data_IF_311141001764
#
_entry.id   IF_311141001764
#
_cell.length_a   1.000
_cell.length_b   1.000
_cell.length_c   1.000
_cell.angle_alpha   90.00
_cell.angle_beta   90.00
_cell.angle_gamma   90.00
#
_symmetry.space_group_name_H-M   'P 1'
#
loop_
_entity.id
_entity.type
_entity.pdbx_description
1 polymer ?
2 branched ?
3 water ?
#
# COMPACT_ATOMS: atom_id res chain seq x y z
N UNK A 2 8.55 11.91 -7.90
CA UNK A 2 8.51 10.92 -8.94
C UNK A 2 8.28 9.58 -8.27
N UNK A 3 7.90 8.61 -9.07
CA UNK A 3 7.62 7.27 -8.58
C UNK A 3 8.34 6.21 -9.43
N UNK A 4 8.16 4.94 -9.08
CA UNK A 4 8.80 3.87 -9.83
C UNK A 4 10.29 4.03 -9.82
N UNK A 5 10.96 3.65 -10.91
CA UNK A 5 12.41 3.78 -10.96
C UNK A 5 12.91 5.22 -10.86
N UNK A 6 12.12 6.17 -11.35
CA UNK A 6 12.47 7.59 -11.31
C UNK A 6 12.20 8.20 -9.92
N UNK A 7 11.65 7.40 -9.03
CA UNK A 7 11.33 7.89 -7.70
C UNK A 7 11.79 6.99 -6.60
N UNK A 8 12.74 6.11 -6.88
CA UNK A 8 13.33 5.18 -5.91
C UNK A 8 12.37 4.10 -5.39
N UNK A 9 11.47 3.62 -6.25
CA UNK A 9 10.53 2.61 -5.83
C UNK A 9 9.27 3.20 -5.21
N UNK A 10 9.25 4.51 -4.97
CA UNK A 10 8.08 5.20 -4.40
C UNK A 10 6.75 4.79 -4.99
N UNK A 11 5.72 4.86 -4.14
CA UNK A 11 4.35 4.53 -4.51
C UNK A 11 3.45 5.75 -4.40
N UNK A 12 2.44 5.83 -5.26
CA UNK A 12 1.50 6.93 -5.27
C UNK A 12 0.46 6.64 -4.19
N UNK A 13 -0.18 7.69 -3.62
CA UNK A 13 -1.21 7.52 -2.59
C UNK A 13 -2.47 7.02 -3.29
N UNK A 14 -3.37 6.43 -2.51
CA UNK A 14 -4.65 5.92 -3.01
C UNK A 14 -4.64 5.00 -4.22
N UNK A 15 -3.59 4.17 -4.35
CA UNK A 15 -3.48 3.26 -5.48
C UNK A 15 -3.28 3.95 -6.84
N UNK A 16 -3.00 5.25 -6.83
CA UNK A 16 -2.76 6.01 -8.07
C UNK A 16 -1.69 5.30 -8.89
N UNK A 17 -1.89 5.23 -10.19
CA UNK A 17 -0.94 4.58 -11.09
C UNK A 17 0.29 5.39 -11.39
N UNK A 18 1.43 4.72 -11.36
CA UNK A 18 2.71 5.36 -11.63
C UNK A 18 3.03 5.09 -13.09
N UNK A 19 3.00 6.16 -13.89
CA UNK A 19 3.26 6.05 -15.33
C UNK A 19 4.65 5.48 -15.60
N UNK A 20 4.88 5.00 -16.80
CA UNK A 20 6.18 4.48 -17.16
C UNK A 20 7.29 5.51 -16.94
N UNK A 21 6.95 6.80 -17.06
CA UNK A 21 7.89 7.88 -16.89
C UNK A 21 8.08 8.31 -15.46
N UNK A 22 7.28 7.75 -14.53
CA UNK A 22 7.46 8.08 -13.13
C UNK A 22 6.60 9.13 -12.48
N UNK A 23 5.41 9.40 -13.02
CA UNK A 23 4.54 10.38 -12.41
C UNK A 23 3.29 9.69 -11.91
N UNK A 24 2.61 10.32 -10.95
CA UNK A 24 1.40 9.80 -10.37
C UNK A 24 0.12 10.34 -11.00
N UNK A 25 -0.82 9.46 -11.30
CA UNK A 25 -2.06 9.92 -11.85
C UNK A 25 -3.03 8.79 -12.01
N UNK A 26 -4.08 9.05 -12.78
CA UNK A 26 -5.11 8.07 -13.04
C UNK A 26 -5.47 8.33 -14.51
N UNK A 27 -5.93 7.30 -15.19
CA UNK A 27 -6.27 7.43 -16.59
C UNK A 27 -5.37 6.50 -17.38
N UNK A 28 -5.55 6.47 -18.70
CA UNK A 28 -4.73 5.61 -19.54
C UNK A 28 -3.28 6.05 -19.57
N UNK A 29 -3.05 7.36 -19.43
CA UNK A 29 -1.70 7.89 -19.48
C UNK A 29 -0.83 7.25 -18.42
N UNK A 30 -1.41 7.02 -17.25
CA UNK A 30 -0.63 6.47 -16.14
C UNK A 30 -0.88 5.02 -15.85
N UNK A 31 -2.15 4.62 -15.89
CA UNK A 31 -2.55 3.24 -15.57
C UNK A 31 -2.40 2.22 -16.68
N UNK A 32 -2.17 2.71 -17.90
CA UNK A 32 -2.02 1.84 -19.05
C UNK A 32 -0.58 1.39 -19.30
N UNK A 33 -0.15 1.47 -20.56
CA UNK A 33 1.19 1.04 -20.99
C UNK A 33 2.37 1.57 -20.18
N UNK A 34 3.14 0.63 -19.63
CA UNK A 34 4.30 0.97 -18.84
C UNK A 34 4.04 1.26 -17.37
N UNK A 35 2.82 1.01 -16.91
CA UNK A 35 2.46 1.27 -15.51
C UNK A 35 3.42 0.57 -14.53
N UNK A 36 4.01 1.33 -13.60
CA UNK A 36 4.96 0.79 -12.63
C UNK A 36 4.38 0.22 -11.35
N UNK A 37 3.39 0.90 -10.78
CA UNK A 37 2.70 0.49 -9.54
C UNK A 37 1.34 1.15 -9.43
N UNK A 38 0.54 0.72 -8.46
CA UNK A 38 -0.80 1.29 -8.31
C UNK A 38 -1.89 0.46 -8.97
N UNK A 39 -3.03 1.06 -9.26
CA UNK A 39 -4.12 0.33 -9.89
C UNK A 39 -3.89 0.13 -11.41
N UNK A 40 -2.73 -0.40 -11.78
CA UNK A 40 -2.40 -0.63 -13.18
C UNK A 40 -3.49 -1.43 -13.85
N UNK A 41 -3.95 -0.93 -14.99
CA UNK A 41 -4.98 -1.61 -15.80
C UNK A 41 -4.46 -2.98 -16.18
N UNK A 42 -3.16 -2.99 -16.34
CA UNK A 42 -2.31 -4.09 -16.73
C UNK A 42 -1.71 -4.74 -15.46
N UNK A 43 -2.40 -5.72 -14.87
CA UNK A 43 -2.00 -6.39 -13.61
C UNK A 43 -0.70 -7.15 -13.46
N UNK A 44 0.06 -6.69 -12.48
CA UNK A 44 1.39 -7.18 -12.10
C UNK A 44 1.46 -8.61 -11.54
N UNK A 45 2.42 -9.37 -12.06
CA UNK A 45 2.63 -10.76 -11.65
C UNK A 45 3.29 -10.82 -10.29
N UNK A 46 3.25 -11.97 -9.65
CA UNK A 46 3.88 -12.08 -8.35
C UNK A 46 4.12 -13.52 -7.94
N UNK A 47 4.65 -13.67 -6.74
CA UNK A 47 4.93 -14.97 -6.14
C UNK A 47 5.48 -16.14 -6.94
N UNK A 48 4.91 -17.31 -6.68
CA UNK A 48 5.30 -18.57 -7.32
C UNK A 48 5.52 -18.44 -8.82
N UNK A 49 4.54 -17.86 -9.51
CA UNK A 49 4.57 -17.67 -10.95
C UNK A 49 5.47 -16.52 -11.43
N UNK A 50 6.03 -15.72 -10.52
CA UNK A 50 6.89 -14.61 -10.91
C UNK A 50 8.17 -14.49 -10.09
N UNK A 51 8.89 -15.61 -9.97
CA UNK A 51 10.15 -15.64 -9.25
C UNK A 51 10.10 -15.22 -7.79
N UNK A 52 8.93 -15.35 -7.17
CA UNK A 52 8.81 -14.96 -5.78
C UNK A 52 8.63 -13.47 -5.54
N UNK A 53 8.54 -12.65 -6.60
CA UNK A 53 8.36 -11.20 -6.43
C UNK A 53 6.99 -10.88 -5.89
N UNK A 54 6.98 -9.97 -4.93
CA UNK A 54 5.79 -9.52 -4.23
C UNK A 54 5.07 -8.38 -4.94
N UNK A 55 3.82 -8.19 -4.55
CA UNK A 55 3.01 -7.13 -5.12
C UNK A 55 3.32 -5.77 -4.50
N UNK A 56 3.31 -4.72 -5.34
CA UNK A 56 3.58 -3.41 -4.73
C UNK A 56 2.26 -2.89 -4.16
N UNK A 57 2.33 -1.77 -3.43
CA UNK A 57 1.18 -1.08 -2.82
C UNK A 57 0.40 -1.99 -1.85
N UNK A 58 1.06 -3.01 -1.29
CA UNK A 58 0.42 -3.97 -0.38
C UNK A 58 -0.79 -4.67 -0.99
N UNK A 59 -0.74 -4.99 -2.27
CA UNK A 59 -1.85 -5.69 -2.93
C UNK A 59 -1.70 -7.16 -2.59
N UNK A 60 -2.74 -7.95 -2.86
CA UNK A 60 -2.69 -9.39 -2.57
C UNK A 60 -2.30 -10.08 -3.84
N UNK A 61 -1.58 -11.18 -3.71
CA UNK A 61 -1.14 -11.92 -4.85
C UNK A 61 -2.04 -13.15 -4.97
N UNK A 62 -2.84 -13.19 -6.01
CA UNK A 62 -3.76 -14.31 -6.13
C UNK A 62 -3.04 -15.62 -6.32
N UNK A 63 -3.80 -16.70 -6.18
CA UNK A 63 -3.28 -18.04 -6.37
C UNK A 63 -2.68 -18.15 -7.76
N UNK A 64 -3.14 -17.29 -8.67
CA UNK A 64 -2.70 -17.29 -10.05
C UNK A 64 -1.49 -16.41 -10.35
N UNK A 65 -0.93 -15.79 -9.30
CA UNK A 65 0.22 -14.92 -9.48
C UNK A 65 -0.07 -13.55 -10.09
N UNK A 66 -1.24 -13.00 -9.80
CA UNK A 66 -1.62 -11.68 -10.32
C UNK A 66 -1.91 -10.81 -9.15
N UNK A 67 -1.64 -9.52 -9.29
CA UNK A 67 -1.81 -8.62 -8.16
C UNK A 67 -3.12 -7.88 -8.13
N UNK A 68 -3.72 -7.80 -6.95
CA UNK A 68 -4.99 -7.08 -6.82
C UNK A 68 -5.64 -7.11 -5.44
N UNK A 69 -6.97 -6.91 -5.45
CA UNK A 69 -7.81 -6.90 -4.27
C UNK A 69 -9.13 -7.66 -4.56
N UNK A 70 -9.97 -7.83 -3.55
CA UNK A 70 -11.22 -8.57 -3.72
C UNK A 70 -11.13 -10.03 -3.32
N UNK A 71 -12.27 -10.72 -3.24
CA UNK A 71 -12.26 -12.13 -2.83
C UNK A 71 -11.26 -12.95 -3.62
N UNK A 72 -11.28 -12.73 -4.94
CA UNK A 72 -10.43 -13.40 -5.89
C UNK A 72 -8.94 -13.33 -5.62
N UNK A 73 -8.47 -12.19 -5.15
CA UNK A 73 -7.05 -12.05 -4.94
C UNK A 73 -6.64 -12.32 -3.52
N UNK A 74 -7.40 -11.77 -2.57
CA UNK A 74 -7.11 -11.94 -1.15
C UNK A 74 -7.75 -13.17 -0.50
N UNK A 75 -8.64 -13.84 -1.22
CA UNK A 75 -9.28 -15.01 -0.70
C UNK A 75 -8.38 -16.25 -0.75
N UNK A 76 -8.99 -17.39 -1.08
CA UNK A 76 -8.28 -18.66 -1.15
C UNK A 76 -7.19 -18.61 -2.20
N UNK A 77 -6.05 -19.23 -1.89
CA UNK A 77 -4.93 -19.23 -2.81
C UNK A 77 -3.97 -18.04 -2.74
N UNK A 78 -4.35 -16.98 -2.02
CA UNK A 78 -3.52 -15.77 -1.87
C UNK A 78 -2.13 -16.18 -1.41
N UNK A 79 -1.14 -15.68 -2.14
CA UNK A 79 0.27 -15.96 -1.88
C UNK A 79 0.96 -14.82 -1.12
N UNK A 80 0.41 -13.61 -1.21
CA UNK A 80 1.00 -12.47 -0.53
C UNK A 80 0.02 -11.35 -0.23
N UNK A 81 0.50 -10.29 0.43
CA UNK A 81 -0.33 -9.14 0.76
C UNK A 81 -1.26 -9.39 1.94
N UNK A 82 -2.24 -8.49 2.21
CA UNK A 82 -3.20 -8.65 3.32
C UNK A 82 -4.17 -9.80 3.09
N UNK A 83 -3.66 -11.02 2.96
CA UNK A 83 -4.51 -12.18 2.72
C UNK A 83 -5.48 -12.40 3.85
N UNK A 84 -6.69 -12.81 3.50
CA UNK A 84 -7.71 -13.06 4.49
C UNK A 84 -7.32 -14.19 5.45
N UNK A 85 -6.37 -15.04 5.04
CA UNK A 85 -5.93 -16.12 5.88
C UNK A 85 -4.86 -15.52 6.76
N UNK A 86 -4.56 -16.19 7.86
CA UNK A 86 -3.56 -15.70 8.81
C UNK A 86 -2.21 -16.28 8.45
N UNK A 87 -1.24 -15.38 8.30
CA UNK A 87 0.09 -15.75 7.90
C UNK A 87 1.01 -16.05 9.08
N UNK A 88 1.37 -17.32 9.13
CA UNK A 88 2.24 -17.88 10.17
C UNK A 88 3.70 -17.44 10.01
N UNK A 89 4.43 -17.45 11.13
CA UNK A 89 5.82 -17.03 11.11
C UNK A 89 6.51 -17.34 12.44
N UNK A 90 7.79 -16.94 12.50
CA UNK A 90 8.58 -17.12 13.69
C UNK A 90 8.92 -18.55 14.00
N UNK A 91 9.45 -18.81 15.20
CA UNK A 91 9.82 -20.15 15.63
C UNK A 91 8.72 -21.12 15.29
N UNK A 92 7.49 -20.67 15.55
CA UNK A 92 6.28 -21.45 15.31
C UNK A 92 6.05 -21.83 13.84
N UNK A 93 6.91 -21.34 12.96
CA UNK A 93 6.79 -21.63 11.54
C UNK A 93 8.13 -21.79 10.86
N UNK A 94 9.06 -22.47 11.53
CA UNK A 94 10.37 -22.71 10.95
C UNK A 94 11.31 -21.52 10.98
N UNK A 95 11.00 -20.55 11.84
CA UNK A 95 11.80 -19.36 11.98
C UNK A 95 11.50 -18.31 10.91
N UNK A 96 10.44 -18.52 10.13
CA UNK A 96 10.07 -17.62 9.04
C UNK A 96 9.89 -16.13 9.31
N UNK A 97 10.11 -15.31 8.27
CA UNK A 97 9.98 -13.86 8.38
C UNK A 97 8.66 -13.46 7.77
N UNK A 98 8.13 -12.31 8.16
CA UNK A 98 6.88 -11.86 7.56
C UNK A 98 7.26 -11.13 6.31
N UNK A 99 6.37 -11.17 5.31
CA UNK A 99 6.62 -10.49 4.03
C UNK A 99 6.55 -8.96 4.12
N UNK A 100 7.16 -8.28 3.15
CA UNK A 100 7.10 -6.81 3.06
C UNK A 100 7.33 -6.06 4.38
N UNK A 101 8.19 -6.57 5.25
CA UNK A 101 8.50 -5.96 6.55
C UNK A 101 7.40 -6.06 7.60
N UNK A 102 6.50 -7.02 7.47
CA UNK A 102 5.46 -7.19 8.47
C UNK A 102 6.09 -7.75 9.76
N UNK A 103 5.49 -7.40 10.90
CA UNK A 103 5.96 -7.87 12.18
C UNK A 103 5.32 -9.20 12.40
N UNK A 104 6.04 -10.00 13.18
CA UNK A 104 5.64 -11.34 13.57
C UNK A 104 5.34 -11.27 15.05
N UNK A 105 4.09 -11.52 15.41
CA UNK A 105 3.70 -11.50 16.82
C UNK A 105 4.36 -12.64 17.57
N UNK A 106 4.26 -12.62 18.90
CA UNK A 106 4.84 -13.70 19.71
C UNK A 106 4.07 -14.98 19.48
N UNK A 107 2.85 -14.83 18.99
CA UNK A 107 1.96 -15.97 18.73
C UNK A 107 2.22 -16.63 17.38
N UNK A 108 3.13 -16.05 16.58
CA UNK A 108 3.46 -16.61 15.26
C UNK A 108 2.63 -16.18 14.06
N UNK A 109 2.13 -14.94 14.03
CA UNK A 109 1.38 -14.46 12.88
C UNK A 109 1.74 -13.05 12.45
N UNK A 110 1.63 -12.82 11.16
CA UNK A 110 1.99 -11.56 10.52
C UNK A 110 1.01 -10.40 10.61
N UNK A 111 1.53 -9.20 10.91
CA UNK A 111 0.69 -8.03 11.00
C UNK A 111 1.41 -6.76 11.38
N UNK A 112 0.64 -5.70 11.57
CA UNK A 112 1.16 -4.38 11.94
C UNK A 112 0.21 -3.77 12.97
N UNK A 113 0.82 -3.00 13.89
CA UNK A 113 0.11 -2.36 14.97
C UNK A 113 0.73 -2.86 16.26
N UNK A 114 0.31 -2.33 17.40
CA UNK A 114 0.85 -2.75 18.69
C UNK A 114 0.81 -4.23 19.04
N UNK A 115 -0.19 -4.95 18.53
CA UNK A 115 -0.33 -6.37 18.82
C UNK A 115 0.66 -7.25 18.09
N UNK A 116 1.22 -6.76 17.02
CA UNK A 116 2.17 -7.55 16.26
C UNK A 116 3.58 -7.04 16.39
N UNK A 117 3.75 -5.72 16.36
CA UNK A 117 5.10 -5.15 16.43
C UNK A 117 5.55 -4.90 17.83
N UNK A 118 4.57 -4.84 18.72
CA UNK A 118 4.83 -4.58 20.13
C UNK A 118 5.69 -5.62 20.77
N UNK A 119 5.43 -5.90 22.05
CA UNK A 119 6.24 -6.88 22.76
C UNK A 119 6.04 -8.36 22.37
N UNK A 120 7.14 -9.04 22.10
CA UNK A 120 7.07 -10.44 21.70
C UNK A 120 7.34 -10.58 20.23
N UNK A 121 7.37 -9.43 19.55
CA UNK A 121 7.62 -9.36 18.12
C UNK A 121 8.92 -10.09 17.74
N UNK A 122 8.80 -11.01 16.78
CA UNK A 122 9.92 -11.85 16.36
C UNK A 122 10.72 -11.29 15.18
N UNK A 123 10.06 -10.56 14.30
CA UNK A 123 10.72 -10.00 13.14
C UNK A 123 9.84 -8.95 12.52
N UNK A 124 10.41 -8.23 11.55
CA UNK A 124 9.68 -7.20 10.85
C UNK A 124 9.86 -5.88 11.56
N UNK A 125 9.05 -4.88 11.18
CA UNK A 125 9.09 -3.55 11.76
C UNK A 125 8.73 -3.51 13.25
N UNK A 126 9.32 -4.38 14.07
CA UNK A 126 9.04 -4.40 15.51
C UNK A 126 9.38 -3.03 16.08
N UNK A 127 8.53 -2.49 16.93
CA UNK A 127 8.78 -1.17 17.51
C UNK A 127 9.52 -1.20 18.85
N UNK A 128 9.79 -2.41 19.34
CA UNK A 128 10.48 -2.63 20.61
C UNK A 128 11.87 -2.00 20.71
N UNK A 129 12.54 -1.90 19.56
CA UNK A 129 13.87 -1.30 19.47
C UNK A 129 15.00 -1.98 20.27
N UNK A 130 15.01 -3.31 20.28
CA UNK A 130 16.03 -4.05 20.99
C UNK A 130 17.43 -3.64 20.49
N UNK A 131 18.40 -3.48 21.41
CA UNK A 131 19.75 -3.11 21.01
C UNK A 131 20.47 -4.29 20.38
N UNK A 132 21.46 -3.99 19.55
CA UNK A 132 22.26 -4.98 18.85
C UNK A 132 23.76 -4.63 18.92
N UNK A 133 24.63 -5.60 18.62
CA UNK A 133 26.07 -5.35 18.59
C UNK A 133 27.02 -5.53 19.76
N UNK A 134 28.09 -4.77 19.71
CA UNK A 134 29.15 -4.80 20.72
C UNK A 134 28.63 -4.89 22.14
N UNK A 135 27.59 -4.13 22.44
CA UNK A 135 26.99 -4.11 23.77
C UNK A 135 25.84 -5.08 23.96
N UNK A 136 25.29 -5.62 22.89
CA UNK A 136 24.16 -6.54 23.01
C UNK A 136 24.63 -8.00 23.12
N UNK A 137 25.88 -8.20 23.51
CA UNK A 137 26.41 -9.55 23.60
C UNK A 137 26.57 -10.09 22.20
N UNK A 138 26.86 -9.18 21.26
CA UNK A 138 27.03 -9.51 19.86
C UNK A 138 25.74 -9.70 19.05
N UNK A 139 24.58 -9.36 19.63
CA UNK A 139 23.29 -9.51 18.96
C UNK A 139 23.18 -8.87 17.56
N UNK A 140 22.62 -9.62 16.61
CA UNK A 140 22.43 -9.12 15.25
C UNK A 140 20.95 -8.96 15.02
N UNK A 141 20.60 -7.98 14.20
CA UNK A 141 19.22 -7.63 13.90
C UNK A 141 18.50 -8.70 13.13
N UNK A 142 17.17 -8.56 13.01
CA UNK A 142 16.37 -9.49 12.23
C UNK A 142 16.25 -8.82 10.88
N UNK A 143 15.73 -9.54 9.90
CA UNK A 143 15.52 -9.02 8.54
C UNK A 143 16.70 -8.36 7.86
N UNK A 144 17.91 -8.78 8.27
CA UNK A 144 19.16 -8.26 7.74
C UNK A 144 19.25 -6.74 7.90
N UNK A 145 18.46 -6.17 8.84
CA UNK A 145 18.46 -4.71 9.07
C UNK A 145 19.85 -4.35 9.51
N UNK A 146 20.22 -3.10 9.31
CA UNK A 146 21.55 -2.66 9.72
C UNK A 146 21.62 -2.29 11.21
N UNK A 147 22.65 -2.79 11.90
CA UNK A 147 22.86 -2.43 13.30
C UNK A 147 23.84 -1.24 13.30
N UNK A 148 23.34 -0.07 13.65
CA UNK A 148 24.13 1.16 13.67
C UNK A 148 25.19 1.26 14.74
N UNK A 149 25.94 2.35 14.67
CA UNK A 149 26.99 2.66 15.63
C UNK A 149 26.43 2.74 17.07
N UNK A 150 25.26 3.33 17.22
CA UNK A 150 24.64 3.45 18.53
C UNK A 150 24.02 2.11 18.93
N UNK A 151 24.13 1.13 18.06
CA UNK A 151 23.56 -0.18 18.36
C UNK A 151 22.04 -0.29 18.21
N UNK A 152 21.51 0.24 17.12
CA UNK A 152 20.08 0.15 16.86
C UNK A 152 19.90 -0.43 15.47
N UNK A 153 18.81 -1.16 15.26
CA UNK A 153 18.58 -1.75 13.96
C UNK A 153 17.78 -0.80 13.09
N UNK A 154 18.10 -0.71 11.81
CA UNK A 154 17.37 0.18 10.93
C UNK A 154 17.85 0.06 9.50
N UNK A 155 17.27 0.88 8.62
CA UNK A 155 17.64 0.89 7.20
C UNK A 155 17.68 2.35 6.80
N UNK A 156 18.77 2.76 6.16
CA UNK A 156 18.94 4.14 5.74
C UNK A 156 20.40 4.41 5.96
N UNK A 157 21.03 5.36 5.24
CA UNK A 157 22.45 5.64 5.45
C UNK A 157 22.87 5.84 6.90
N UNK A 158 21.98 6.36 7.74
CA UNK A 158 22.32 6.58 9.14
C UNK A 158 22.52 5.32 9.98
N UNK A 159 22.02 4.20 9.47
CA UNK A 159 22.12 2.91 10.15
C UNK A 159 23.13 2.02 9.43
N UNK A 160 23.12 2.10 8.10
CA UNK A 160 23.98 1.28 7.23
C UNK A 160 25.31 1.89 6.77
N UNK A 161 25.64 3.08 7.25
CA UNK A 161 26.87 3.72 6.84
C UNK A 161 28.04 3.27 7.67
N UNK A 162 29.13 4.05 7.66
CA UNK A 162 30.32 3.70 8.42
C UNK A 162 29.98 3.52 9.90
N UNK A 163 30.45 2.42 10.46
CA UNK A 163 30.16 2.14 11.85
C UNK A 163 28.96 1.22 11.95
N UNK A 164 28.57 0.69 10.79
CA UNK A 164 27.46 -0.24 10.70
C UNK A 164 28.02 -1.53 11.26
N UNK A 165 27.58 -1.90 12.45
CA UNK A 165 28.07 -3.11 13.12
C UNK A 165 27.80 -4.39 12.33
N UNK A 166 26.56 -4.59 11.89
CA UNK A 166 26.23 -5.79 11.13
C UNK A 166 24.97 -5.60 10.32
N UNK A 167 24.71 -6.55 9.44
CA UNK A 167 23.50 -6.45 8.65
C UNK A 167 23.81 -6.06 7.24
N UNK A 168 22.93 -5.22 6.67
CA UNK A 168 23.09 -4.78 5.29
C UNK A 168 23.88 -3.50 5.16
N UNK A 169 25.01 -3.47 5.85
CA UNK A 169 25.90 -2.32 5.84
C UNK A 169 26.25 -1.90 4.45
N UNK A 170 26.27 -0.59 4.24
CA UNK A 170 26.70 -0.03 2.96
C UNK A 170 28.21 -0.08 3.21
N UNK A 171 28.58 0.35 4.42
CA UNK A 171 29.96 0.37 4.87
C UNK A 171 30.03 -0.42 6.18
N UNK B 2 11.23 11.77 -2.33
CA UNK B 2 10.73 12.19 -1.04
C UNK B 2 9.36 11.57 -0.84
N UNK B 3 9.05 11.29 0.40
CA UNK B 3 7.77 10.68 0.75
C UNK B 3 6.97 11.65 1.61
N UNK B 4 5.78 11.23 2.05
CA UNK B 4 4.95 12.06 2.87
C UNK B 4 4.76 13.41 2.24
N UNK B 5 4.61 14.42 3.08
CA UNK B 5 4.40 15.81 2.70
C UNK B 5 5.47 16.29 1.70
N UNK B 6 6.75 16.09 2.04
CA UNK B 6 7.85 16.52 1.21
C UNK B 6 7.92 15.85 -0.15
N UNK B 7 7.08 14.85 -0.39
CA UNK B 7 7.10 14.14 -1.65
C UNK B 7 5.70 14.05 -2.23
N UNK B 8 4.81 14.93 -1.77
CA UNK B 8 3.44 14.98 -2.26
C UNK B 8 2.50 13.79 -1.94
N UNK B 9 2.49 13.33 -0.70
CA UNK B 9 1.62 12.21 -0.32
C UNK B 9 2.08 10.83 -0.77
N UNK B 10 3.29 10.83 -1.33
CA UNK B 10 4.02 9.66 -1.83
C UNK B 10 4.36 8.71 -0.66
N UNK B 11 4.36 7.41 -0.93
CA UNK B 11 4.63 6.45 0.11
C UNK B 11 5.82 5.61 -0.25
N UNK B 12 6.43 4.97 0.75
CA UNK B 12 7.59 4.13 0.56
C UNK B 12 7.23 2.72 0.18
N UNK B 13 8.14 2.00 -0.47
CA UNK B 13 7.86 0.62 -0.87
C UNK B 13 8.10 -0.26 0.36
N UNK B 14 7.51 -1.46 0.38
CA UNK B 14 7.70 -2.40 1.49
C UNK B 14 7.42 -1.91 2.91
N UNK B 15 6.40 -1.08 3.04
CA UNK B 15 6.00 -0.55 4.34
C UNK B 15 7.06 0.19 5.10
N UNK B 16 8.03 0.74 4.37
CA UNK B 16 9.11 1.53 4.97
C UNK B 16 8.54 2.83 5.49
N UNK B 17 9.03 3.21 6.67
CA UNK B 17 8.60 4.40 7.38
C UNK B 17 9.01 5.72 6.78
N UNK B 18 8.03 6.59 6.56
CA UNK B 18 8.36 7.88 6.00
C UNK B 18 8.61 8.76 7.17
N UNK B 19 9.83 9.24 7.27
CA UNK B 19 10.25 10.11 8.35
C UNK B 19 9.63 11.50 8.23
N UNK B 20 9.68 12.20 9.35
CA UNK B 20 9.18 13.55 9.47
C UNK B 20 9.80 14.46 8.43
N UNK B 21 11.01 14.10 7.98
CA UNK B 21 11.78 14.83 6.98
C UNK B 21 11.57 14.39 5.55
N UNK B 22 10.62 13.51 5.30
CA UNK B 22 10.34 13.06 3.95
C UNK B 22 11.24 12.01 3.32
N UNK B 23 11.93 11.21 4.12
CA UNK B 23 12.80 10.18 3.58
C UNK B 23 12.34 8.81 4.08
N UNK B 24 12.55 7.76 3.29
CA UNK B 24 12.20 6.37 3.61
C UNK B 24 13.29 5.56 4.32
N UNK B 25 12.92 4.83 5.37
CA UNK B 25 13.88 4.01 6.06
C UNK B 25 13.16 3.24 7.14
N UNK B 26 13.87 2.48 7.96
CA UNK B 26 13.26 1.74 9.03
C UNK B 26 14.08 2.08 10.24
N UNK B 27 13.48 1.98 11.42
CA UNK B 27 14.20 2.30 12.64
C UNK B 27 13.44 3.39 13.37
N UNK B 28 13.97 3.88 14.48
CA UNK B 28 13.27 4.91 15.25
C UNK B 28 13.36 6.26 14.57
N UNK B 29 14.46 6.51 13.90
CA UNK B 29 14.66 7.77 13.23
C UNK B 29 13.68 7.93 12.10
N UNK B 30 13.08 6.82 11.68
CA UNK B 30 12.11 6.85 10.62
C UNK B 30 10.68 6.56 11.09
N UNK B 31 10.55 5.45 11.82
CA UNK B 31 9.29 4.95 12.35
C UNK B 31 8.79 5.58 13.68
N UNK B 32 9.67 6.28 14.39
CA UNK B 32 9.29 6.92 15.64
C UNK B 32 8.43 8.17 15.46
N UNK B 33 8.75 9.22 16.20
CA UNK B 33 8.02 10.50 16.19
C UNK B 33 8.12 11.27 14.90
N UNK B 34 6.97 11.58 14.30
CA UNK B 34 6.96 12.34 13.06
C UNK B 34 6.57 11.52 11.84
N UNK B 35 6.78 10.22 11.91
CA UNK B 35 6.43 9.26 10.86
C UNK B 35 5.12 9.72 10.21
N UNK B 36 5.13 9.86 8.89
CA UNK B 36 3.95 10.32 8.17
C UNK B 36 3.20 9.17 7.54
N UNK B 37 3.88 8.06 7.29
CA UNK B 37 3.26 6.87 6.71
C UNK B 37 4.20 5.67 6.74
N UNK B 38 3.68 4.50 6.37
CA UNK B 38 4.48 3.27 6.39
C UNK B 38 4.12 2.49 7.63
N UNK B 39 5.06 1.72 8.16
CA UNK B 39 4.85 0.92 9.35
C UNK B 39 5.25 1.66 10.65
N UNK B 40 4.69 2.86 10.84
CA UNK B 40 4.96 3.70 12.01
C UNK B 40 4.66 2.99 13.29
N UNK B 41 5.54 3.19 14.26
CA UNK B 41 5.45 2.53 15.56
C UNK B 41 4.17 2.81 16.34
N UNK B 42 3.74 4.06 16.22
CA UNK B 42 2.53 4.58 16.84
C UNK B 42 1.65 4.71 15.63
N UNK B 43 0.79 3.72 15.46
CA UNK B 43 -0.09 3.62 14.33
C UNK B 43 -1.03 4.80 14.09
N UNK B 44 -1.18 5.09 12.79
CA UNK B 44 -2.01 6.16 12.24
C UNK B 44 -3.47 5.91 12.59
N UNK B 45 -4.22 6.98 12.80
CA UNK B 45 -5.64 6.91 13.13
C UNK B 45 -6.50 6.98 11.88
N UNK B 46 -7.71 6.46 11.94
CA UNK B 46 -8.55 6.44 10.76
C UNK B 46 -10.01 6.29 11.14
N UNK B 47 -10.84 6.23 10.10
CA UNK B 47 -12.25 6.02 10.28
C UNK B 47 -13.01 7.13 10.95
N UNK B 48 -14.11 6.73 11.59
CA UNK B 48 -15.00 7.63 12.29
C UNK B 48 -14.28 8.30 13.44
N UNK B 49 -13.21 7.65 13.91
CA UNK B 49 -12.40 8.18 15.02
C UNK B 49 -11.60 9.39 14.59
N UNK B 50 -11.06 9.34 13.38
CA UNK B 50 -10.28 10.47 12.86
C UNK B 50 -10.95 11.18 11.68
N UNK B 51 -12.19 11.58 11.87
CA UNK B 51 -12.93 12.29 10.83
C UNK B 51 -13.19 11.61 9.49
N UNK B 52 -13.10 10.29 9.46
CA UNK B 52 -13.33 9.55 8.22
C UNK B 52 -12.08 9.20 7.43
N UNK B 53 -10.91 9.52 8.00
CA UNK B 53 -9.59 9.28 7.40
C UNK B 53 -9.25 7.86 6.99
N UNK B 54 -8.70 7.72 5.79
CA UNK B 54 -8.27 6.42 5.25
C UNK B 54 -6.86 6.10 5.72
N UNK B 55 -6.41 4.85 5.59
CA UNK B 55 -5.05 4.48 6.02
C UNK B 55 -4.05 4.47 4.86
N UNK B 56 -2.84 5.05 5.09
CA UNK B 56 -1.86 5.03 3.97
C UNK B 56 -1.28 3.64 3.80
N UNK B 57 -0.82 3.35 2.58
CA UNK B 57 -0.22 2.08 2.21
C UNK B 57 -1.25 0.97 2.23
N UNK B 58 -2.49 1.33 1.95
CA UNK B 58 -3.60 0.34 1.93
C UNK B 58 -3.66 -0.52 3.19
N UNK B 59 -3.41 0.09 4.34
CA UNK B 59 -3.49 -0.61 5.62
C UNK B 59 -4.97 -0.69 6.00
N UNK B 60 -5.32 -1.60 6.90
CA UNK B 60 -6.70 -1.73 7.35
C UNK B 60 -6.94 -0.84 8.57
N UNK B 61 -8.15 -0.31 8.65
CA UNK B 61 -8.58 0.54 9.75
C UNK B 61 -9.46 -0.34 10.59
N UNK B 62 -8.99 -0.72 11.77
CA UNK B 62 -9.75 -1.57 12.66
C UNK B 62 -10.99 -0.87 13.19
N UNK B 63 -11.83 -1.62 13.89
CA UNK B 63 -13.03 -1.04 14.42
C UNK B 63 -12.76 0.11 15.39
N UNK B 64 -11.54 0.24 15.89
CA UNK B 64 -11.24 1.32 16.83
C UNK B 64 -10.62 2.55 16.20
N UNK B 65 -10.38 2.51 14.88
CA UNK B 65 -9.77 3.64 14.21
C UNK B 65 -8.25 3.75 14.30
N UNK B 66 -7.55 2.61 14.16
CA UNK B 66 -6.08 2.59 14.16
C UNK B 66 -5.70 1.82 12.92
N UNK B 67 -4.58 2.19 12.31
CA UNK B 67 -4.17 1.53 11.06
C UNK B 67 -3.26 0.35 11.31
N UNK B 68 -3.38 -0.72 10.52
CA UNK B 68 -2.51 -1.90 10.67
C UNK B 68 -2.83 -3.09 9.78
N UNK B 69 -2.34 -4.28 10.16
CA UNK B 69 -2.56 -5.54 9.41
C UNK B 69 -2.74 -6.71 10.39
N UNK B 70 -3.52 -7.70 10.03
CA UNK B 70 -3.76 -8.82 10.94
C UNK B 70 -5.22 -8.98 11.30
N UNK B 71 -5.58 -10.07 11.99
CA UNK B 71 -6.97 -10.31 12.37
C UNK B 71 -7.64 -9.13 13.01
N UNK B 72 -6.97 -8.56 13.99
CA UNK B 72 -7.50 -7.41 14.74
C UNK B 72 -7.84 -6.23 13.86
N UNK B 73 -7.03 -6.02 12.83
CA UNK B 73 -7.23 -4.91 11.92
C UNK B 73 -8.19 -5.09 10.76
N UNK B 74 -7.92 -6.10 9.95
CA UNK B 74 -8.73 -6.43 8.77
C UNK B 74 -9.87 -7.39 9.09
N UNK B 75 -9.86 -7.94 10.30
CA UNK B 75 -10.88 -8.88 10.71
C UNK B 75 -12.21 -8.20 10.98
N UNK B 76 -12.91 -8.67 12.01
CA UNK B 76 -14.20 -8.11 12.38
C UNK B 76 -14.11 -6.62 12.80
N UNK B 77 -15.06 -5.82 12.37
CA UNK B 77 -15.01 -4.40 12.72
C UNK B 77 -14.42 -3.52 11.62
N UNK B 78 -13.39 -4.00 10.94
CA UNK B 78 -12.73 -3.25 9.88
C UNK B 78 -13.56 -2.16 9.19
N UNK B 79 -13.04 -0.95 9.25
CA UNK B 79 -13.66 0.23 8.68
C UNK B 79 -13.10 0.63 7.31
N UNK B 80 -11.87 0.29 7.01
CA UNK B 80 -11.34 0.67 5.72
C UNK B 80 -10.25 -0.26 5.28
N UNK B 81 -9.74 -0.03 4.06
CA UNK B 81 -8.65 -0.82 3.50
C UNK B 81 -9.10 -2.18 3.00
N UNK B 82 -8.18 -3.16 2.91
CA UNK B 82 -8.40 -4.53 2.45
C UNK B 82 -9.03 -5.43 3.52
N UNK B 83 -10.17 -5.05 4.06
CA UNK B 83 -10.81 -5.86 5.10
C UNK B 83 -11.00 -7.30 4.67
N UNK B 84 -11.29 -8.17 5.65
CA UNK B 84 -11.54 -9.56 5.36
C UNK B 84 -12.93 -9.67 4.74
N UNK B 85 -13.87 -8.84 5.19
CA UNK B 85 -15.22 -8.88 4.66
C UNK B 85 -15.27 -8.13 3.34
N UNK B 86 -16.23 -8.53 2.50
CA UNK B 86 -16.42 -7.90 1.20
C UNK B 86 -17.01 -6.52 1.36
N UNK B 87 -16.49 -5.57 0.61
CA UNK B 87 -16.93 -4.18 0.63
C UNK B 87 -17.93 -4.01 -0.50
N UNK B 88 -19.17 -3.68 -0.14
CA UNK B 88 -20.25 -3.49 -1.11
C UNK B 88 -20.24 -2.08 -1.69
N UNK B 89 -20.82 -1.91 -2.87
CA UNK B 89 -20.77 -0.62 -3.53
C UNK B 89 -21.66 -0.60 -4.74
N UNK B 90 -21.63 0.52 -5.44
CA UNK B 90 -22.38 0.68 -6.66
C UNK B 90 -23.87 0.75 -6.47
N UNK B 91 -24.60 0.58 -7.57
CA UNK B 91 -26.05 0.64 -7.57
C UNK B 91 -26.68 -0.29 -6.54
N UNK B 92 -25.94 -1.31 -6.15
CA UNK B 92 -26.44 -2.24 -5.17
C UNK B 92 -26.38 -1.61 -3.78
N UNK B 93 -25.34 -0.81 -3.54
CA UNK B 93 -25.19 -0.17 -2.25
C UNK B 93 -25.47 1.33 -2.27
N UNK B 94 -26.44 1.74 -3.06
CA UNK B 94 -26.78 3.15 -3.12
C UNK B 94 -25.84 3.99 -3.96
N UNK B 95 -25.35 3.42 -5.05
CA UNK B 95 -24.44 4.14 -5.90
C UNK B 95 -23.22 4.55 -5.11
N UNK B 96 -22.95 3.82 -4.03
CA UNK B 96 -21.80 4.08 -3.17
C UNK B 96 -20.52 3.74 -3.93
N UNK B 97 -19.52 4.62 -3.87
CA UNK B 97 -18.25 4.37 -4.58
C UNK B 97 -17.18 3.71 -3.70
N UNK B 98 -16.25 2.99 -4.32
CA UNK B 98 -15.22 2.32 -3.54
C UNK B 98 -14.17 3.26 -3.05
N UNK B 99 -13.58 2.92 -1.90
CA UNK B 99 -12.54 3.72 -1.26
C UNK B 99 -11.18 3.44 -1.90
N UNK B 100 -10.29 4.42 -1.86
CA UNK B 100 -8.94 4.34 -2.42
C UNK B 100 -8.85 4.01 -3.88
N UNK B 101 -9.82 4.52 -4.63
CA UNK B 101 -9.90 4.33 -6.05
C UNK B 101 -10.12 2.90 -6.45
N UNK B 102 -10.59 2.08 -5.52
CA UNK B 102 -10.84 0.68 -5.85
C UNK B 102 -11.96 0.60 -6.87
N UNK B 103 -11.97 -0.49 -7.62
CA UNK B 103 -12.99 -0.70 -8.64
C UNK B 103 -14.21 -1.39 -8.05
N UNK B 104 -15.38 -0.87 -8.43
CA UNK B 104 -16.62 -1.44 -7.99
C UNK B 104 -17.09 -2.38 -9.09
N UNK B 105 -17.06 -3.67 -8.79
CA UNK B 105 -17.49 -4.70 -9.74
C UNK B 105 -18.92 -4.56 -10.21
N UNK B 106 -19.21 -5.32 -11.24
CA UNK B 106 -20.52 -5.41 -11.86
C UNK B 106 -21.47 -6.00 -10.80
N UNK B 107 -20.89 -6.68 -9.81
CA UNK B 107 -21.68 -7.32 -8.77
C UNK B 107 -21.83 -6.58 -7.44
N UNK B 108 -21.13 -5.46 -7.28
CA UNK B 108 -21.28 -4.72 -6.05
C UNK B 108 -20.24 -4.99 -4.98
N UNK B 109 -19.01 -5.28 -5.39
CA UNK B 109 -17.96 -5.48 -4.42
C UNK B 109 -16.74 -4.80 -4.98
N UNK B 110 -15.91 -4.28 -4.08
CA UNK B 110 -14.71 -3.54 -4.47
C UNK B 110 -13.49 -4.43 -4.66
N UNK B 111 -12.59 -4.01 -5.54
CA UNK B 111 -11.39 -4.81 -5.71
C UNK B 111 -10.52 -4.22 -6.78
N UNK B 112 -9.43 -4.91 -7.12
CA UNK B 112 -8.54 -4.46 -8.17
C UNK B 112 -8.17 -5.70 -8.91
N UNK B 113 -8.10 -5.59 -10.22
CA UNK B 113 -7.81 -6.72 -11.08
C UNK B 113 -8.89 -6.70 -12.14
N UNK B 114 -8.70 -7.46 -13.21
CA UNK B 114 -9.63 -7.52 -14.31
C UNK B 114 -11.10 -7.75 -13.89
N UNK B 115 -11.28 -8.49 -12.79
CA UNK B 115 -12.60 -8.82 -12.25
C UNK B 115 -13.44 -7.66 -11.73
N UNK B 116 -12.81 -6.64 -11.20
CA UNK B 116 -13.59 -5.54 -10.69
C UNK B 116 -13.46 -4.34 -11.62
N UNK B 117 -12.31 -4.24 -12.29
CA UNK B 117 -12.00 -3.11 -13.16
C UNK B 117 -12.35 -3.24 -14.62
N UNK B 118 -12.72 -4.45 -15.04
CA UNK B 118 -13.07 -4.65 -16.43
C UNK B 118 -14.55 -4.48 -16.69
N UNK B 119 -15.04 -5.22 -17.67
CA UNK B 119 -16.43 -5.17 -18.06
C UNK B 119 -17.37 -5.09 -16.87
N UNK B 120 -18.22 -4.07 -16.86
CA UNK B 120 -19.19 -3.91 -15.77
C UNK B 120 -18.73 -3.00 -14.66
N UNK B 121 -17.46 -2.61 -14.66
CA UNK B 121 -16.92 -1.75 -13.62
C UNK B 121 -17.80 -0.48 -13.43
N UNK B 122 -18.18 -0.22 -12.17
CA UNK B 122 -19.06 0.90 -11.84
C UNK B 122 -18.43 2.25 -11.45
N UNK B 123 -17.32 2.18 -10.75
CA UNK B 123 -16.63 3.38 -10.30
C UNK B 123 -15.26 2.92 -9.94
N UNK B 124 -14.37 3.88 -9.71
CA UNK B 124 -13.00 3.55 -9.35
C UNK B 124 -12.13 3.52 -10.58
N UNK B 125 -10.99 2.84 -10.46
CA UNK B 125 -10.00 2.71 -11.52
C UNK B 125 -10.28 1.62 -12.54
N UNK B 126 -11.38 1.76 -13.29
CA UNK B 126 -11.77 0.80 -14.31
C UNK B 126 -10.78 0.93 -15.46
N UNK B 127 -10.39 -0.20 -16.04
CA UNK B 127 -9.41 -0.26 -17.14
C UNK B 127 -10.08 0.05 -18.45
N UNK B 128 -11.42 0.07 -18.39
CA UNK B 128 -12.25 0.37 -19.54
C UNK B 128 -12.31 1.91 -19.57
N UNK B 129 -12.09 2.50 -20.73
CA UNK B 129 -12.16 3.95 -20.77
C UNK B 129 -13.41 4.40 -21.49
N UNK B 130 -14.54 4.43 -20.78
CA UNK B 130 -15.80 4.91 -21.36
C UNK B 130 -15.60 6.39 -21.66
N UNK B 131 -15.75 6.76 -22.94
CA UNK B 131 -15.57 8.16 -23.33
C UNK B 131 -16.50 9.11 -22.57
N UNK B 132 -16.05 10.33 -22.32
CA UNK B 132 -16.86 11.31 -21.60
C UNK B 132 -16.98 12.59 -22.45
N UNK B 133 -17.70 13.59 -21.93
CA UNK B 133 -17.83 14.85 -22.62
C UNK B 133 -18.70 14.94 -23.86
N UNK B 134 -18.47 15.98 -24.65
CA UNK B 134 -19.23 16.24 -25.86
C UNK B 134 -19.40 15.02 -26.76
N UNK B 135 -18.32 14.32 -27.04
CA UNK B 135 -18.37 13.15 -27.91
C UNK B 135 -18.82 11.89 -27.21
N UNK B 136 -19.57 12.05 -26.12
CA UNK B 136 -20.05 10.91 -25.36
C UNK B 136 -21.47 11.16 -24.85
N UNK B 137 -22.09 12.22 -25.35
CA UNK B 137 -23.43 12.54 -24.89
C UNK B 137 -23.29 13.38 -23.64
N UNK B 138 -22.10 13.98 -23.45
CA UNK B 138 -21.82 14.84 -22.31
C UNK B 138 -21.74 14.07 -21.01
N UNK B 139 -21.31 12.82 -21.13
CA UNK B 139 -21.20 11.92 -19.97
C UNK B 139 -20.10 12.38 -19.03
N UNK B 140 -20.36 12.25 -17.73
CA UNK B 140 -19.37 12.62 -16.76
C UNK B 140 -18.72 11.38 -16.14
N UNK B 141 -17.49 11.52 -15.67
CA UNK B 141 -16.72 10.43 -15.06
C UNK B 141 -17.15 10.19 -13.63
N UNK B 142 -16.71 9.08 -13.03
CA UNK B 142 -17.04 8.77 -11.64
C UNK B 142 -15.95 9.34 -10.75
N UNK B 143 -16.19 9.30 -9.45
CA UNK B 143 -15.19 9.77 -8.49
C UNK B 143 -14.66 11.18 -8.67
N UNK B 144 -15.35 12.01 -9.42
CA UNK B 144 -14.91 13.40 -9.66
C UNK B 144 -13.62 13.45 -10.51
N UNK B 145 -13.39 12.39 -11.28
CA UNK B 145 -12.22 12.29 -12.16
C UNK B 145 -12.36 13.36 -13.24
N UNK B 146 -11.24 13.84 -13.79
CA UNK B 146 -11.32 14.87 -14.81
C UNK B 146 -11.58 14.34 -16.20
N UNK B 147 -12.62 14.87 -16.83
CA UNK B 147 -12.95 14.51 -18.20
C UNK B 147 -12.03 15.43 -18.98
N UNK B 148 -11.15 14.82 -19.76
CA UNK B 148 -10.18 15.57 -20.53
C UNK B 148 -10.63 16.05 -21.89
N UNK B 149 -9.77 16.88 -22.46
CA UNK B 149 -9.93 17.48 -23.77
C UNK B 149 -10.36 16.41 -24.77
N UNK B 150 -9.48 15.45 -25.01
CA UNK B 150 -9.76 14.37 -25.96
C UNK B 150 -10.95 13.49 -25.58
N UNK B 151 -11.50 13.72 -24.39
CA UNK B 151 -12.66 12.95 -23.91
C UNK B 151 -12.36 11.68 -23.14
N UNK B 152 -11.50 11.78 -22.14
CA UNK B 152 -11.14 10.63 -21.32
C UNK B 152 -11.02 11.03 -19.86
N UNK B 153 -11.33 10.08 -18.98
CA UNK B 153 -11.24 10.29 -17.53
C UNK B 153 -9.85 9.91 -17.00
N UNK B 154 -9.36 10.73 -16.08
CA UNK B 154 -8.06 10.50 -15.49
C UNK B 154 -7.74 11.57 -14.45
N UNK B 155 -6.56 11.47 -13.87
CA UNK B 155 -6.09 12.42 -12.87
C UNK B 155 -4.65 12.75 -13.25
N UNK B 156 -4.30 14.03 -13.14
CA UNK B 156 -2.98 14.49 -13.48
C UNK B 156 -3.12 15.74 -14.34
N UNK B 157 -2.02 16.43 -14.63
CA UNK B 157 -2.04 17.63 -15.46
C UNK B 157 -2.74 17.48 -16.78
N UNK B 158 -2.31 16.52 -17.58
CA UNK B 158 -2.90 16.30 -18.89
C UNK B 158 -4.42 16.22 -18.90
N UNK B 159 -5.00 15.55 -17.90
CA UNK B 159 -6.44 15.37 -17.81
C UNK B 159 -7.19 16.51 -17.20
N UNK B 160 -6.63 17.11 -16.15
CA UNK B 160 -7.29 18.19 -15.40
C UNK B 160 -6.91 19.64 -15.78
N UNK B 161 -6.01 19.76 -16.73
CA UNK B 161 -5.58 21.07 -17.16
C UNK B 161 -6.45 21.56 -18.30
N UNK B 162 -5.87 22.45 -19.11
CA UNK B 162 -6.54 23.07 -20.25
C UNK B 162 -7.28 22.08 -21.14
N UNK B 163 -8.60 22.21 -21.16
CA UNK B 163 -9.42 21.33 -21.96
C UNK B 163 -10.03 20.28 -21.07
N UNK B 164 -10.34 20.68 -19.84
CA UNK B 164 -10.96 19.79 -18.88
C UNK B 164 -12.49 20.02 -18.93
N UNK B 165 -13.18 19.14 -19.64
CA UNK B 165 -14.63 19.22 -19.82
C UNK B 165 -15.51 19.16 -18.56
N UNK B 166 -14.99 18.58 -17.47
CA UNK B 166 -15.74 18.44 -16.23
C UNK B 166 -14.98 17.54 -15.26
N UNK B 167 -15.34 17.61 -13.99
CA UNK B 167 -14.68 16.81 -12.99
C UNK B 167 -13.77 17.70 -12.19
N UNK B 168 -12.78 17.10 -11.53
CA UNK B 168 -11.84 17.84 -10.69
C UNK B 168 -10.88 18.72 -11.46
N UNK B 169 -11.46 19.48 -12.38
CA UNK B 169 -10.72 20.38 -13.22
C UNK B 169 -10.19 21.54 -12.42
N UNK B 170 -8.96 21.93 -12.74
CA UNK B 170 -8.33 23.08 -12.12
C UNK B 170 -8.32 24.08 -13.27
N UNK B 171 -7.57 23.78 -14.33
CA UNK B 171 -7.49 24.66 -15.48
C UNK B 171 -6.21 24.46 -16.28
#
# INVERSE_FOLDING_TARGET
>A
XRCGEQGSGMECPNNLCCSQYGYCGMGGDYCGKGCQNGACWTSKRCGSQAGGKTCPNNHCCSQYGHCGFGAEYCGAGCQGGPCRADIKCGSQAGGKLCPNNLCCSQWGYCGLGSEFCGEGCQNGACSTDKPCGKDAGGRVCTNNYCCSKWGSCGIGPGYCGAGCQSGGCDGVFAEAIATNSTLLAE
>B
XRCGEQGSGMECPNNLCCSQYGYCGMGGDYCGKGCQNGACWTSKRCGSQAGGKTCPNNHCCSQYGHCGFGAEYCGAGCQGGPCRADIKCGSQAGGKLCPNNLCCSQWGYCGLGSEFCGEGCQNGACSTDKPCGKDAGGRVCTNNYCCSKWGSCGIGPGYCGAGCQSGGCDGVFAEAIATNSTLLAE
#
